data_IF_188896240265
#
_entry.id   IF_188896240265
#
_cell.length_a   1.000
_cell.length_b   1.000
_cell.length_c   1.000
_cell.angle_alpha   90.00
_cell.angle_beta   90.00
_cell.angle_gamma   90.00
#
_symmetry.space_group_name_H-M   'P 1'
#
loop_
_entity.id
_entity.type
_entity.pdbx_description
1 polymer ?
#
# COMPACT_ATOMS: atom_id res chain seq x y z
N UNK A 1 43.73 46.83 42.17
CA UNK A 1 44.46 46.12 40.85
C UNK A 1 44.67 44.76 41.22
N UNK A 2 43.57 43.97 40.86
CA UNK A 2 43.68 42.81 39.68
C UNK A 2 43.91 41.73 40.29
N UNK A 3 43.22 40.60 40.33
CA UNK A 3 43.12 39.53 39.10
C UNK A 3 44.50 38.76 39.34
N UNK A 4 43.39 37.27 39.49
CA UNK A 4 43.95 36.20 38.86
C UNK A 4 43.43 35.00 39.88
N UNK A 5 42.63 34.71 38.79
CA UNK A 5 42.17 32.75 39.09
C UNK A 5 41.54 32.37 40.06
N UNK A 6 40.02 32.53 40.33
CA UNK A 6 39.21 31.33 40.10
C UNK A 6 39.13 30.63 38.73
N UNK A 7 39.51 29.65 38.43
CA UNK A 7 39.67 29.11 37.38
C UNK A 7 40.00 27.49 37.60
N UNK A 8 39.53 26.43 38.42
CA UNK A 8 39.62 25.07 38.75
C UNK A 8 38.40 24.76 38.34
N UNK A 9 36.99 25.23 38.91
CA UNK A 9 35.61 24.07 38.58
C UNK A 9 34.87 23.72 36.87
N UNK A 10 35.70 24.33 36.47
CA UNK A 10 35.23 24.88 34.44
C UNK A 10 35.98 23.63 33.51
N UNK A 11 36.44 22.71 33.56
CA UNK A 11 36.52 22.04 32.45
C UNK A 11 36.95 20.08 32.56
N UNK A 12 36.06 19.83 33.85
CA UNK A 12 36.45 18.46 33.60
C UNK A 12 34.69 18.27 33.72
N UNK A 13 33.69 18.81 33.70
CA UNK A 13 32.09 18.88 33.31
C UNK A 13 31.87 19.04 31.82
N UNK A 14 32.48 19.41 30.82
CA UNK A 14 31.89 19.65 29.39
C UNK A 14 32.37 18.59 28.56
N UNK A 15 33.81 17.77 28.91
CA UNK A 15 34.23 16.28 28.54
C UNK A 15 33.44 15.71 28.40
N UNK A 16 32.55 15.10 29.50
CA UNK A 16 31.74 13.97 29.34
C UNK A 16 30.36 14.03 28.83
N UNK A 17 30.18 15.49 28.69
CA UNK A 17 28.42 15.22 27.86
C UNK A 17 29.03 15.25 26.59
N UNK A 18 29.98 15.43 26.11
CA UNK A 18 30.09 15.37 24.41
C UNK A 18 30.06 13.69 23.94
N UNK A 19 30.08 12.55 25.14
CA UNK A 19 30.20 11.37 24.65
C UNK A 19 28.99 10.66 25.15
N UNK A 20 27.96 11.05 25.96
CA UNK A 20 26.41 10.79 25.88
C UNK A 20 25.54 11.42 24.97
N UNK A 21 26.24 12.19 24.05
CA UNK A 21 24.94 12.66 23.01
C UNK A 21 25.31 12.12 21.54
N UNK A 22 26.40 11.04 21.75
CA UNK A 22 26.50 10.40 20.73
C UNK A 22 26.11 8.92 19.75
N UNK A 23 25.24 8.37 21.39
CA UNK A 23 24.62 7.27 21.68
C UNK A 23 23.10 7.30 21.65
N UNK A 24 22.35 8.41 21.39
CA UNK A 24 20.86 8.60 21.16
C UNK A 24 20.53 8.41 19.70
N UNK A 25 21.27 8.62 19.01
CA UNK A 25 21.76 8.23 17.31
C UNK A 25 21.90 6.73 17.42
N UNK A 26 21.57 5.87 18.12
CA UNK A 26 22.14 4.21 17.35
C UNK A 26 20.75 3.99 17.18
N UNK A 27 20.87 4.06 15.73
CA UNK A 27 19.91 3.21 14.56
C UNK A 27 18.39 3.17 15.13
N UNK A 28 17.53 4.11 14.51
CA UNK A 28 16.30 3.30 13.78
C UNK A 28 16.70 2.15 12.75
N UNK A 29 15.97 1.17 13.05
CA UNK A 29 16.27 -0.08 12.04
C UNK A 29 16.27 0.24 9.93
N UNK A 30 16.51 1.43 9.79
CA UNK A 30 16.80 1.58 8.20
C UNK A 30 17.02 0.49 7.72
N UNK A 31 16.67 -0.87 8.19
CA UNK A 31 17.53 -2.07 7.78
C UNK A 31 16.59 -2.63 6.45
N UNK A 32 15.82 -2.90 6.29
CA UNK A 32 14.67 -3.03 5.10
C UNK A 32 14.17 -2.50 3.84
N UNK A 33 13.89 -1.51 4.37
CA UNK A 33 13.45 -0.30 2.76
C UNK A 33 15.02 -0.42 2.00
N UNK A 34 16.21 0.37 3.05
CA UNK A 34 16.76 0.44 1.94
C UNK A 34 17.92 -0.39 1.54
N UNK A 35 17.52 -1.88 1.72
CA UNK A 35 17.95 -3.21 1.37
C UNK A 35 17.02 -3.30 0.34
N UNK A 36 15.28 -3.28 0.44
CA UNK A 36 14.75 -3.29 -0.84
C UNK A 36 15.36 -2.72 -2.10
N UNK A 37 15.53 -1.20 -1.80
CA UNK A 37 16.15 -0.40 -3.04
C UNK A 37 17.27 -0.42 -3.73
N UNK A 38 17.94 -0.98 -2.54
CA UNK A 38 19.65 -1.79 -2.75
C UNK A 38 19.56 -2.95 -4.13
N UNK A 39 18.70 -3.81 -3.61
CA UNK A 39 18.09 -4.92 -4.00
C UNK A 39 17.27 -5.02 -5.45
N UNK A 40 16.24 -3.92 -5.87
CA UNK A 40 16.08 -3.89 -6.85
C UNK A 40 16.59 -3.46 -8.07
N UNK A 41 16.47 -4.70 -9.65
CA UNK A 41 16.49 -4.77 -10.33
C UNK A 41 15.87 -4.66 -11.39
N UNK A 42 16.62 -3.77 -12.43
CA UNK A 42 15.63 -2.79 -13.57
C UNK A 42 15.76 -4.01 -13.90
N UNK A 43 14.17 -4.53 -15.27
CA UNK A 43 14.76 -5.59 -16.21
C UNK A 43 14.56 -5.03 -17.34
N UNK A 44 15.36 -4.05 -17.50
CA UNK A 44 14.96 -3.45 -19.23
C UNK A 44 14.39 -3.36 -19.80
N UNK A 45 13.18 -3.62 -19.99
CA UNK A 45 12.44 -3.64 -20.79
C UNK A 45 11.31 -2.35 -20.99
N UNK A 46 12.24 -1.23 -20.05
CA UNK A 46 10.83 0.11 -19.98
C UNK A 46 10.27 -0.15 -20.22
N UNK A 47 9.48 -1.13 -19.19
CA UNK A 47 8.06 -0.38 -19.11
C UNK A 47 7.30 0.78 -18.46
N UNK A 48 5.82 0.99 -18.62
CA UNK A 48 5.72 1.94 -18.64
C UNK A 48 5.92 2.67 -17.07
N UNK A 49 5.79 1.81 -15.81
CA UNK A 49 5.92 2.43 -14.54
C UNK A 49 8.25 3.29 -14.65
N UNK A 50 8.64 2.13 -14.98
CA UNK A 50 9.90 2.48 -14.77
C UNK A 50 10.30 3.68 -15.97
N UNK A 51 9.39 4.21 -16.90
CA UNK A 51 9.42 5.48 -17.70
C UNK A 51 8.97 6.03 -16.77
N UNK A 52 8.42 5.95 -15.94
CA UNK A 52 7.49 7.29 -14.96
C UNK A 52 5.88 7.52 -15.44
N UNK A 53 5.76 6.72 -16.53
CA UNK A 53 4.73 7.03 -17.17
C UNK A 53 3.44 7.59 -16.02
N UNK A 54 2.88 8.59 -16.55
CA UNK A 54 1.83 8.97 -15.26
C UNK A 54 0.43 7.97 -15.45
N UNK A 55 0.05 7.52 -14.28
CA UNK A 55 -1.19 6.39 -14.21
C UNK A 55 -2.21 7.01 -15.30
N UNK A 56 -2.52 7.81 -14.96
CA UNK A 56 -3.93 8.48 -15.50
C UNK A 56 -3.59 7.63 -17.35
N UNK A 57 -2.47 7.97 -17.76
CA UNK A 57 -2.08 7.67 -18.94
C UNK A 57 -1.47 6.16 -19.65
N UNK A 58 -1.49 5.65 -18.35
CA UNK A 58 -0.81 3.96 -18.41
C UNK A 58 -1.98 3.26 -18.90
N UNK A 59 -1.90 2.32 -19.84
CA UNK A 59 -2.34 0.89 -19.87
C UNK A 59 -2.01 -0.38 -18.76
N UNK A 60 -2.48 -0.37 -18.10
CA UNK A 60 -2.52 -1.41 -17.23
C UNK A 60 -2.37 -2.77 -17.47
N UNK A 61 -3.09 -3.13 -18.70
CA UNK A 61 -3.34 -4.57 -19.52
C UNK A 61 -1.70 -5.12 -19.60
N UNK A 62 -1.04 -4.30 -19.71
CA UNK A 62 0.49 -4.74 -20.23
C UNK A 62 1.01 -5.86 -19.17
N UNK A 63 0.72 -5.01 -17.87
CA UNK A 63 0.51 -5.73 -16.36
C UNK A 63 0.27 -7.18 -15.94
N UNK A 64 -1.31 -6.83 -16.48
CA UNK A 64 -2.19 -7.75 -16.02
C UNK A 64 -1.96 -9.15 -16.92
N UNK A 65 -1.77 -8.91 -17.99
CA UNK A 65 -1.54 -10.22 -19.20
C UNK A 65 -0.33 -10.79 -18.65
N UNK A 66 0.84 -9.92 -18.52
CA UNK A 66 2.39 -10.56 -18.55
C UNK A 66 2.85 -10.81 -16.81
N UNK A 67 2.01 -10.43 -15.91
CA UNK A 67 2.40 -10.77 -13.91
C UNK A 67 1.39 -11.43 -13.82
N UNK A 68 0.35 -11.41 -14.10
CA UNK A 68 -1.29 -12.07 -13.86
C UNK A 68 -2.17 -12.62 -14.44
N UNK A 69 -1.77 -13.21 -15.35
CA UNK A 69 -2.39 -14.28 -16.38
C UNK A 69 -2.40 -15.73 -15.76
N UNK A 70 -1.74 -16.37 -15.03
CA UNK A 70 -1.75 -17.36 -14.50
C UNK A 70 -2.36 -17.55 -12.71
N UNK A 71 -2.74 -16.52 -12.14
CA UNK A 71 -3.02 -16.48 -11.10
C UNK A 71 -4.47 -16.64 -10.47
N UNK A 72 -4.22 -17.85 -10.76
CA UNK A 72 -5.32 -18.88 -9.42
C UNK A 72 -4.97 -18.98 -7.97
N UNK A 73 -5.16 -17.50 -7.69
CA UNK A 73 -4.98 -17.16 -5.64
C UNK A 73 -5.53 -18.42 -5.41
N UNK A 74 -4.63 -19.20 -4.48
CA UNK A 74 -5.19 -20.38 -3.24
C UNK A 74 -6.50 -19.67 -2.29
N UNK A 75 -6.28 -18.41 -2.27
CA UNK A 75 -7.15 -17.71 -1.04
C UNK A 75 -8.15 -17.51 -1.44
N UNK A 76 -9.20 -18.65 -1.38
CA UNK A 76 -10.65 -18.62 -1.92
C UNK A 76 -11.23 -19.79 -1.18
N UNK A 77 -11.72 -19.01 -0.03
CA UNK A 77 -13.13 -20.43 0.42
C UNK A 77 -14.42 -19.41 -0.45
N UNK A 78 -15.03 -20.65 -0.82
CA UNK A 78 -16.90 -19.93 -1.42
C UNK A 78 -17.83 -19.54 -0.41
N UNK A 79 -17.35 -19.37 0.76
CA UNK A 79 -17.84 -19.24 1.96
C UNK A 79 -17.45 -17.57 2.65
N UNK A 80 -16.63 -16.78 1.89
CA UNK A 80 -16.17 -15.69 1.97
C UNK A 80 -16.84 -14.40 1.92
N UNK A 81 -17.71 -13.84 2.96
CA UNK A 81 -17.93 -12.66 3.30
C UNK A 81 -17.56 -11.84 2.16
N UNK A 82 -18.06 -11.79 1.01
CA UNK A 82 -17.59 -11.14 -0.15
C UNK A 82 -17.94 -9.05 0.15
N UNK A 83 -18.63 -8.82 1.13
CA UNK A 83 -19.40 -7.24 1.02
C UNK A 83 -18.29 -7.08 2.58
N UNK A 84 -18.04 -5.72 3.04
CA UNK A 84 -17.57 -4.95 4.26
C UNK A 84 -18.59 -4.18 4.35
N UNK A 85 -18.93 -3.66 5.29
CA UNK A 85 -19.06 -2.33 6.27
C UNK A 85 -18.44 -1.27 6.24
N UNK A 86 -18.00 0.13 5.24
CA UNK A 86 -16.61 0.14 5.24
C UNK A 86 -16.40 0.94 6.97
N UNK A 87 -15.28 0.45 7.35
CA UNK A 87 -14.85 1.23 8.98
C UNK A 87 -14.13 2.75 8.71
N UNK A 88 -14.00 3.51 7.49
CA UNK A 88 -14.22 4.72 7.88
C UNK A 88 -14.38 5.03 6.18
N UNK A 89 -14.22 6.47 6.59
CA UNK A 89 -14.57 6.90 4.82
C UNK A 89 -13.89 6.63 4.13
N UNK A 90 -13.61 6.35 2.79
CA UNK A 90 -12.96 6.20 1.66
C UNK A 90 -13.11 6.98 0.96
N UNK A 91 -12.05 7.87 0.41
CA UNK A 91 -12.18 8.76 -0.48
C UNK A 91 -11.29 8.89 -1.49
N UNK A 92 -11.99 9.09 -2.79
CA UNK A 92 -11.10 8.98 -4.17
C UNK A 92 -11.25 10.31 -4.78
N UNK A 93 -9.80 10.46 -5.14
CA UNK A 93 -9.25 12.09 -5.64
C UNK A 93 -8.92 11.79 -7.02
N UNK A 94 -9.09 12.69 -7.69
CA UNK A 94 -8.13 12.93 -9.36
C UNK A 94 -7.03 12.95 -9.79
N UNK A 95 -6.25 13.86 -8.59
CA UNK A 95 -5.11 13.49 -7.71
C UNK A 95 -4.43 14.00 -6.38
N UNK A 96 -3.31 12.84 -6.21
CA UNK A 96 -2.73 13.32 -4.88
C UNK A 96 -3.01 14.41 -4.38
N UNK A 97 -2.80 15.54 -4.98
CA UNK A 97 -2.74 17.54 -4.57
C UNK A 97 -4.24 17.30 -4.36
N UNK A 98 -4.98 17.03 -4.79
CA UNK A 98 -6.56 17.80 -4.71
C UNK A 98 -6.44 17.78 -2.97
N UNK A 99 -7.16 19.08 -2.97
CA UNK A 99 -7.90 19.79 -1.48
C UNK A 99 -9.17 18.30 -1.15
N UNK A 100 -9.46 18.04 -1.98
CA UNK A 100 -11.28 17.69 -1.97
C UNK A 100 -11.31 16.51 -2.75
N UNK A 101 -11.68 15.23 -2.05
CA UNK A 101 -11.90 14.15 -2.88
C UNK A 101 -13.22 14.47 -4.23
N UNK A 102 -13.04 13.61 -4.83
CA UNK A 102 -14.47 13.73 -6.38
C UNK A 102 -15.27 12.39 -6.07
N UNK A 103 -14.80 11.63 -5.13
CA UNK A 103 -16.01 10.84 -4.72
C UNK A 103 -15.77 10.36 -3.21
N UNK A 104 -16.51 10.27 -2.25
CA UNK A 104 -16.57 9.51 -1.18
C UNK A 104 -17.48 8.11 -0.36
N UNK A 105 -17.29 7.11 -0.43
CA UNK A 105 -17.58 6.54 0.12
C UNK A 105 -17.73 6.23 1.64
N UNK A 106 -19.03 7.23 2.16
CA UNK A 106 -19.06 7.06 3.76
C UNK A 106 -18.81 6.12 4.92
N UNK A 107 -18.18 6.08 6.00
CA UNK A 107 -17.92 5.10 6.96
C UNK A 107 -19.66 4.36 7.01
N UNK A 108 -19.63 3.36 7.34
CA UNK A 108 -20.69 2.18 7.64
C UNK A 108 -21.85 1.92 6.00
N UNK A 109 -21.04 2.31 5.33
CA UNK A 109 -21.52 1.88 4.18
C UNK A 109 -21.21 0.64 3.80
N UNK A 110 -21.66 -0.23 2.78
CA UNK A 110 -21.57 -1.65 2.48
C UNK A 110 -21.06 -1.53 1.19
N UNK A 111 -20.08 -2.35 1.13
CA UNK A 111 -19.28 -2.17 -0.15
C UNK A 111 -19.02 -4.05 0.04
N UNK A 112 -18.99 -3.94 -1.66
CA UNK A 112 -17.97 -5.87 -2.19
C UNK A 112 -16.25 -5.44 -2.71
N UNK A 113 -16.04 -6.33 -1.67
CA UNK A 113 -14.24 -7.05 -1.80
C UNK A 113 -14.12 -7.43 -2.98
N UNK A 114 -14.94 -8.35 -3.28
CA UNK A 114 -14.90 -9.92 -4.28
C UNK A 114 -15.98 -9.70 -5.23
N UNK A 115 -16.32 -9.98 -6.56
CA UNK A 115 -17.54 -10.34 -6.76
C UNK A 115 -18.54 -11.49 -6.65
N UNK A 116 -19.58 -11.33 -6.67
CA UNK A 116 -20.57 -11.97 -6.42
C UNK A 116 -20.26 -13.55 -6.84
N UNK A 117 -20.41 -13.93 -7.94
CA UNK A 117 -20.16 -14.57 -9.40
C UNK A 117 -19.20 -15.43 -9.18
N UNK A 118 -17.98 -14.51 -8.95
CA UNK A 118 -16.41 -15.51 -8.98
C UNK A 118 -16.02 -15.11 -8.06
N UNK A 119 -15.92 -15.60 -6.89
CA UNK A 119 -15.34 -15.30 -5.30
C UNK A 119 -13.56 -15.54 -5.49
N UNK A 120 -13.47 -16.24 -6.65
CA UNK A 120 -12.07 -16.54 -6.96
C UNK A 120 -11.23 -15.87 -8.05
N UNK A 121 -12.01 -14.76 -8.36
CA UNK A 121 -11.35 -13.99 -9.59
C UNK A 121 -10.19 -13.13 -9.08
N UNK A 122 -9.55 -12.37 -9.47
CA UNK A 122 -8.57 -11.82 -9.30
C UNK A 122 -8.72 -10.47 -9.10
N UNK A 123 -8.81 -9.19 -8.65
CA UNK A 123 -9.47 -8.07 -8.55
C UNK A 123 -8.47 -7.10 -8.66
N UNK A 124 -7.61 -7.62 -9.57
CA UNK A 124 -6.64 -6.28 -9.75
C UNK A 124 -7.20 -4.90 -10.65
N UNK A 125 -6.70 -3.99 -9.90
CA UNK A 125 -6.68 -2.42 -10.09
C UNK A 125 -8.03 -2.00 -9.07
N UNK A 126 -8.80 -2.96 -8.34
CA UNK A 126 -10.16 -3.02 -7.92
C UNK A 126 -9.96 -3.16 -6.58
N UNK A 127 -10.22 -2.02 -5.73
CA UNK A 127 -10.81 -2.12 -4.39
C UNK A 127 -9.72 -2.26 -3.44
N UNK A 128 -8.97 -3.33 -2.72
CA UNK A 128 -7.80 -3.48 -2.11
C UNK A 128 -6.91 -3.87 -2.96
N UNK A 129 -6.72 -4.03 -4.23
CA UNK A 129 -5.81 -4.72 -4.87
C UNK A 129 -5.43 -3.42 -6.03
N UNK A 130 -5.53 -1.96 -5.31
CA UNK A 130 -5.09 -1.12 -6.22
C UNK A 130 -3.49 -1.13 -6.64
N UNK A 131 -3.38 -0.30 -8.02
CA UNK A 131 -1.93 0.03 -8.11
C UNK A 131 -1.03 0.94 -6.92
N UNK A 132 0.11 0.48 -7.24
CA UNK A 132 0.77 1.57 -6.75
C UNK A 132 1.32 2.92 -7.25
N UNK A 133 1.18 4.17 -6.60
CA UNK A 133 1.63 5.25 -6.81
C UNK A 133 3.27 5.46 -6.87
N UNK A 134 4.04 6.46 -7.75
CA UNK A 134 5.24 7.01 -7.26
C UNK A 134 5.10 7.83 -6.19
N UNK A 135 4.02 8.04 -5.53
CA UNK A 135 4.08 8.70 -4.30
C UNK A 135 3.97 7.87 -3.38
N UNK A 136 4.20 8.22 -2.26
CA UNK A 136 4.36 6.54 -0.83
C UNK A 136 2.61 7.29 -0.70
N UNK A 137 2.35 6.66 0.17
CA UNK A 137 0.92 6.52 0.85
C UNK A 137 -0.62 6.47 0.01
N UNK A 138 -0.08 6.09 -1.36
CA UNK A 138 -1.17 6.45 -2.14
C UNK A 138 -1.02 5.41 -3.48
N UNK A 139 -2.40 5.03 -3.65
CA UNK A 139 -2.96 4.07 -4.54
C UNK A 139 -3.84 4.56 -5.88
N UNK A 140 -3.94 3.88 -7.01
CA UNK A 140 -4.39 4.38 -8.10
C UNK A 140 -5.78 2.85 -8.21
N UNK A 141 -6.76 2.99 -8.77
CA UNK A 141 -7.67 2.06 -8.45
C UNK A 141 -8.70 2.25 -8.66
N UNK A 142 -10.34 1.36 -9.48
CA UNK A 142 -11.44 1.79 -9.31
C UNK A 142 -12.01 1.24 -8.10
N UNK A 143 -12.79 2.38 -7.35
CA UNK A 143 -13.67 2.27 -6.28
C UNK A 143 -14.13 1.42 -5.75
N UNK A 144 -14.77 0.86 -4.60
CA UNK A 144 -15.27 -0.18 -4.57
C UNK A 144 -16.75 0.06 -5.14
N UNK A 145 -17.69 -0.98 -5.39
CA UNK A 145 -19.30 -0.85 -5.33
C UNK A 145 -20.06 -1.19 -4.31
N UNK A 146 -20.72 0.03 -3.58
CA UNK A 146 -21.69 0.41 -2.96
C UNK A 146 -22.97 -0.98 -3.21
N UNK A 147 -23.94 -1.15 -4.84
CA UNK A 147 -25.08 -1.09 -4.95
C UNK A 147 -24.73 -2.27 -5.95
N UNK A 148 -26.23 -3.49 -5.73
CA UNK A 148 -26.69 -4.45 -6.42
C UNK A 148 -25.52 -5.40 -6.87
N UNK A 149 -25.68 -6.12 -7.86
CA UNK A 149 -25.31 -6.90 -8.25
C UNK A 149 -23.87 -7.06 -9.19
N UNK A 150 -23.13 -6.72 -8.00
CA UNK A 150 -21.32 -6.75 -8.31
C UNK A 150 -21.18 -8.37 -8.91
N UNK A 151 -21.18 -8.22 -9.86
CA UNK A 151 -20.06 -9.56 -11.02
C UNK A 151 -19.19 -9.25 -11.72
N UNK A 152 -18.26 -10.46 -11.79
CA UNK A 152 -16.97 -10.34 -12.18
C UNK A 152 -16.40 -9.45 -13.61
N UNK A 153 -17.57 -9.77 -14.36
CA UNK A 153 -17.66 -8.73 -15.90
C UNK A 153 -17.75 -7.31 -15.43
N UNK A 154 -18.00 -6.24 -14.53
CA UNK A 154 -17.84 -5.23 -13.99
C UNK A 154 -17.15 -4.87 -14.16
N UNK A 155 -15.51 -5.44 -13.34
CA UNK A 155 -14.73 -5.15 -12.84
C UNK A 155 -13.25 -4.65 -14.10
N UNK A 156 -13.96 -5.87 -15.18
CA UNK A 156 -13.62 -5.49 -16.72
C UNK A 156 -14.18 -5.14 -17.80
N UNK A 157 -15.20 -4.29 -17.65
CA UNK A 157 -15.95 -3.94 -19.17
C UNK A 157 -16.59 -2.37 -18.05
N UNK A 158 -16.97 -2.40 -16.84
CA UNK A 158 -17.23 -0.65 -16.56
C UNK A 158 -16.81 0.00 -15.90
N UNK A 159 -15.54 0.22 -15.83
CA UNK A 159 -14.43 1.06 -14.88
C UNK A 159 -13.03 1.40 -15.89
N UNK A 160 -14.04 2.54 -16.76
CA UNK A 160 -12.69 3.11 -17.32
C UNK A 160 -11.76 3.78 -16.49
N UNK A 161 -12.45 4.62 -15.57
CA UNK A 161 -11.59 5.29 -14.28
C UNK A 161 -11.72 4.39 -13.19
N UNK A 162 -10.62 5.29 -12.74
CA UNK A 162 -9.18 4.95 -11.64
C UNK A 162 -9.30 6.14 -11.18
N UNK A 163 -8.84 6.32 -9.89
CA UNK A 163 -8.78 7.34 -8.76
C UNK A 163 -7.79 6.82 -7.99
N UNK A 164 -7.57 8.39 -7.30
CA UNK A 164 -6.27 8.28 -6.23
C UNK A 164 -7.09 7.94 -4.98
N UNK A 165 -6.20 6.95 -4.49
CA UNK A 165 -6.99 6.60 -2.94
C UNK A 165 -5.77 6.38 -1.90
N UNK A 166 -6.26 6.55 -0.12
CA UNK A 166 -5.25 6.74 0.62
C UNK A 166 -4.57 4.94 0.83
N UNK A 167 -3.39 4.40 0.92
CA UNK A 167 -3.02 3.12 0.74
C UNK A 167 -3.84 2.92 2.56
N UNK A 168 -3.95 4.05 3.70
CA UNK A 168 -4.31 3.58 4.94
C UNK A 168 -5.84 3.34 4.99
N UNK A 169 -6.69 4.08 4.28
CA UNK A 169 -8.51 3.50 4.38
C UNK A 169 -8.44 2.54 3.60
N UNK A 170 -7.79 2.11 2.39
CA UNK A 170 -7.30 0.62 1.72
C UNK A 170 -7.38 -0.28 2.82
N UNK A 171 -6.18 0.17 3.72
CA UNK A 171 -5.22 -0.80 4.51
C UNK A 171 -6.72 -1.45 5.68
N UNK A 172 -7.27 -0.35 5.77
CA UNK A 172 -8.50 -0.47 7.03
C UNK A 172 -9.64 -1.28 6.42
N UNK A 173 -10.18 -1.12 5.30
CA UNK A 173 -11.03 -2.01 4.58
C UNK A 173 -10.47 -3.41 4.61
N UNK A 174 -9.03 -4.13 4.25
CA UNK A 174 -8.29 -5.06 4.52
C UNK A 174 -8.54 -5.33 5.46
N UNK A 175 -8.10 -4.90 6.49
CA UNK A 175 -8.31 -5.53 7.66
C UNK A 175 -9.98 -5.95 8.09
N UNK A 176 -10.92 -4.86 7.85
CA UNK A 176 -11.89 -5.17 8.61
C UNK A 176 -12.94 -6.60 7.66
N UNK A 177 -12.35 -6.64 6.17
CA UNK A 177 -12.50 -7.72 5.21
C UNK A 177 -11.91 -9.30 6.17
N UNK A 178 -11.23 -9.50 6.93
CA UNK A 178 -9.84 -10.07 7.43
C UNK A 178 -10.97 -10.56 9.14
N UNK A 179 -11.69 -9.46 9.61
CA UNK A 179 -12.42 -9.83 10.70
C UNK A 179 -13.36 -10.46 10.25
N UNK A 180 -14.18 -9.98 9.28
CA UNK A 180 -15.23 -11.27 8.75
C UNK A 180 -15.27 -12.15 7.77
N UNK A 181 -13.97 -12.33 7.28
CA UNK A 181 -13.66 -13.61 7.65
C UNK A 181 -12.47 -14.27 8.09
N UNK A 182 -12.42 -14.20 8.90
CA UNK A 182 -11.20 -14.87 10.08
C UNK A 182 -11.13 -16.20 9.95
N UNK A 183 -12.16 -16.56 10.28
CA UNK A 183 -12.74 -18.55 10.13
C UNK A 183 -11.83 -19.06 9.11
N UNK A 184 -12.09 -18.58 8.06
CA UNK A 184 -11.44 -19.00 6.92
C UNK A 184 -10.15 -18.55 6.43
N UNK A 185 -9.39 -17.24 6.99
CA UNK A 185 -8.20 -17.08 6.73
C UNK A 185 -7.02 -17.05 8.03
N UNK A 186 -7.47 -18.06 8.69
CA UNK A 186 -7.17 -18.33 10.21
C UNK A 186 -5.19 -18.71 9.95
N UNK A 187 -4.54 -18.58 8.82
CA UNK A 187 -3.33 -19.44 8.80
C UNK A 187 -2.45 -17.83 8.39
N UNK A 188 -3.55 -16.26 8.18
CA UNK A 188 -2.57 -15.44 8.38
C UNK A 188 -3.33 -14.38 9.01
N UNK A 189 -2.52 -13.57 10.09
CA UNK A 189 -2.91 -12.65 10.95
C UNK A 189 -3.36 -11.70 10.29
N UNK A 190 -3.73 -10.09 10.73
CA UNK A 190 -4.83 -9.13 10.43
C UNK A 190 -3.34 -8.76 9.30
N UNK A 191 -2.15 -8.29 10.34
CA UNK A 191 -1.39 -7.37 9.30
C UNK A 191 -0.71 -8.49 8.38
N UNK A 192 -0.64 -9.24 7.94
CA UNK A 192 -0.26 -10.50 6.84
C UNK A 192 -1.22 -10.21 5.63
N UNK A 193 -2.03 -10.56 6.28
CA UNK A 193 -3.34 -10.41 5.29
C UNK A 193 -3.67 -9.30 4.28
N UNK A 194 -3.46 -7.96 5.27
CA UNK A 194 -3.34 -6.18 4.90
C UNK A 194 -2.62 -6.51 4.16
N UNK A 195 -0.78 -6.89 4.67
CA UNK A 195 0.11 -6.69 3.53
C UNK A 195 -0.18 -7.03 2.05
N UNK A 196 -0.51 -8.77 2.23
CA UNK A 196 -0.62 -9.13 0.93
C UNK A 196 -1.77 -8.26 0.10
N UNK A 197 -2.91 -8.56 0.74
CA UNK A 197 -4.07 -7.84 -0.10
C UNK A 197 -3.49 -6.56 -0.53
N UNK A 198 -2.59 -5.17 0.16
CA UNK A 198 -2.65 -4.01 -0.55
C UNK A 198 -1.33 -3.93 -0.99
N UNK A 199 -0.38 -4.82 -0.54
CA UNK A 199 0.97 -4.85 -1.33
C UNK A 199 1.22 -5.46 -2.36
N UNK A 200 0.59 -6.64 -2.80
CA UNK A 200 0.82 -7.58 -3.62
C UNK A 200 1.09 -7.05 -5.16
N UNK A 201 0.55 -6.36 -5.24
CA UNK A 201 0.82 -5.35 -6.86
C UNK A 201 2.23 -5.18 -7.16
N UNK A 202 2.48 -4.51 -5.35
CA UNK A 202 3.94 -4.17 -5.44
C UNK A 202 4.92 -4.70 -5.50
N UNK A 203 4.44 -5.94 -4.83
CA UNK A 203 5.67 -7.04 -4.68
C UNK A 203 6.09 -7.89 -6.02
N UNK A 204 4.92 -8.17 -6.93
CA UNK A 204 4.65 -8.67 -8.01
C UNK A 204 5.62 -7.88 -9.14
N UNK A 205 5.29 -6.35 -9.02
CA UNK A 205 6.21 -5.46 -10.00
C UNK A 205 7.45 -5.25 -9.49
N UNK A 206 7.77 -5.43 -8.17
CA UNK A 206 9.35 -5.55 -7.70
C UNK A 206 9.78 -6.80 -8.12
N UNK A 207 9.59 -7.96 -8.13
CA UNK A 207 10.01 -8.93 -8.49
C UNK A 207 10.12 -9.53 -9.52
N UNK A 208 9.87 -8.58 -10.44
CA UNK A 208 9.13 -8.86 -12.13
C UNK A 208 10.24 -7.68 -12.23
N UNK A 209 10.98 -7.19 -11.82
CA UNK A 209 12.05 -5.49 -11.92
C UNK A 209 11.04 -4.51 -12.80
N UNK A 210 9.62 -4.42 -12.65
CA UNK A 210 9.26 -3.52 -13.09
C UNK A 210 8.77 -2.28 -12.39
N UNK A 211 8.45 -2.01 -11.07
CA UNK A 211 8.56 -1.05 -10.62
C UNK A 211 8.86 -1.33 -8.93
N UNK A 212 9.74 -0.57 -7.82
CA UNK A 212 10.02 -0.55 -7.02
C UNK A 212 9.03 0.78 -5.82
N UNK A 213 8.29 0.23 -5.34
CA UNK A 213 7.06 0.71 -4.77
C UNK A 213 7.83 1.61 -3.79
N UNK A 214 7.41 2.84 -3.40
CA UNK A 214 7.87 3.42 -1.89
C UNK A 214 6.77 3.16 -0.66
N UNK A 215 5.95 2.22 -1.56
CA UNK A 215 5.32 1.59 -0.13
C UNK A 215 6.10 0.55 0.64
N UNK A 216 6.42 -0.47 -0.16
CA UNK A 216 7.47 -1.41 -0.40
C UNK A 216 8.58 -1.53 0.82
N UNK A 217 9.05 -0.33 0.39
CA UNK A 217 10.50 -0.18 0.61
C UNK A 217 10.27 0.28 2.60
N UNK A 218 9.22 0.76 2.85
CA UNK A 218 8.82 1.14 4.28
C UNK A 218 7.76 0.31 5.09
N UNK A 219 7.23 -0.28 4.56
CA UNK A 219 6.16 -1.84 5.40
C UNK A 219 7.12 -2.70 5.74
N UNK A 220 8.57 -2.34 5.57
CA UNK A 220 9.59 -3.56 5.92
C UNK A 220 10.15 -3.73 7.31
N UNK A 221 9.81 -2.71 7.89
CA UNK A 221 10.37 -2.26 8.98
C UNK A 221 9.39 -2.07 10.52
#
# INVERSE_FOLDING_TARGET
MNSKIENVVSICGFLLISMALSFLFAGCKAGSGSQLKENYIDNGKNEPYAAETPLTDMDFSIYTSQYYSDIISPLVDPDYNKRVTLPCDVEYYQSPGDATPVLTLPKGSDVYVLPRDAANFPTIGYGLQCWPDYQKGWRYGQPFFVTGDFTRSMISQKYDKYYYVRTEQIASVAREFYNNNRKSLQNLTAPEFQKEMVLEIDQTLYDNGAFCSPDLVDLAG
#
